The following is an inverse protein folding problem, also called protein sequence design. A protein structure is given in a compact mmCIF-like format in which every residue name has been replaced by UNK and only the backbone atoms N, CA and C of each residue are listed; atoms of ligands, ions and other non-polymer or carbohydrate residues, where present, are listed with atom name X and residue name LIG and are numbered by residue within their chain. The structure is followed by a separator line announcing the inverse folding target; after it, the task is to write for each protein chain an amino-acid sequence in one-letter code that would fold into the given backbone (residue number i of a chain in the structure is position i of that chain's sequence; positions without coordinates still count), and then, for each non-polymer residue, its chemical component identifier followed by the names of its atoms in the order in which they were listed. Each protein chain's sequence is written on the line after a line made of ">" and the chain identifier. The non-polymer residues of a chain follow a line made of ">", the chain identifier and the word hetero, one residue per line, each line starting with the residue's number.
data_IF_126815353221
#
_entry.id   IF_126815353221
#
_cell.length_a   1.000
_cell.length_b   1.000
_cell.length_c   1.000
_cell.angle_alpha   90.00
_cell.angle_beta   90.00
_cell.angle_gamma   90.00
#
_symmetry.space_group_name_H-M   'P 1'
#
loop_
_entity.id
_entity.type
_entity.pdbx_description
1 polymer ?
#
# COMPACT_ATOMS: atom_id res chain seq x y z
N UNK A 1 14.37 23.07 -4.64
CA UNK A 1 13.37 22.32 -4.83
C UNK A 1 12.75 21.99 -3.54
N UNK A 2 11.17 22.28 -3.78
CA UNK A 2 10.43 22.21 -2.82
C UNK A 2 9.92 20.46 -2.01
N UNK A 3 9.88 20.61 -0.90
CA UNK A 3 9.40 19.64 -0.02
C UNK A 3 8.33 18.57 -0.47
N UNK A 4 7.67 19.33 -1.08
CA UNK A 4 6.64 18.31 -2.03
C UNK A 4 6.93 17.69 -3.12
N UNK A 5 8.05 17.90 -3.78
CA UNK A 5 8.41 17.00 -4.94
C UNK A 5 9.62 16.13 -4.22
N UNK A 6 10.50 16.70 -3.38
CA UNK A 6 10.95 15.60 -2.62
C UNK A 6 10.17 14.79 -2.37
N UNK A 7 9.14 14.56 -1.30
CA UNK A 7 8.72 13.79 -0.59
C UNK A 7 7.66 12.70 -2.23
N UNK A 8 7.17 13.12 -2.97
CA UNK A 8 6.70 12.66 -3.94
C UNK A 8 7.60 11.91 -4.98
N UNK A 9 9.05 12.08 -5.28
CA UNK A 9 9.70 11.50 -5.10
C UNK A 9 10.58 10.03 -4.88
N UNK A 10 10.26 10.43 -3.49
CA UNK A 10 10.97 9.39 -2.61
C UNK A 10 9.63 8.03 -2.37
N UNK A 11 8.57 8.45 -2.27
CA UNK A 11 6.80 7.89 -2.38
C UNK A 11 6.82 7.21 -4.07
N UNK A 12 7.37 7.78 -4.81
CA UNK A 12 7.51 6.33 -6.23
C UNK A 12 8.41 5.62 -6.48
N UNK A 13 9.92 6.08 -5.64
CA UNK A 13 10.79 5.23 -5.32
C UNK A 13 10.60 4.28 -4.64
N UNK A 14 9.32 4.34 -3.45
CA UNK A 14 9.14 3.14 -2.49
C UNK A 14 8.34 2.66 -2.87
N UNK A 15 7.10 2.94 -4.10
CA UNK A 15 6.13 2.21 -4.68
C UNK A 15 6.94 1.37 -5.62
N UNK A 16 8.38 1.71 -6.32
CA UNK A 16 8.56 0.80 -7.51
C UNK A 16 9.47 -0.59 -6.53
N UNK A 17 10.09 -0.29 -5.64
CA UNK A 17 11.02 -1.26 -4.47
C UNK A 17 9.29 -2.10 -4.11
N UNK A 18 8.58 -1.81 -3.32
CA UNK A 18 7.69 -2.54 -2.98
C UNK A 18 7.13 -3.16 -4.10
N UNK A 19 6.80 -3.24 -5.06
CA UNK A 19 5.97 -3.68 -6.62
C UNK A 19 7.49 -4.95 -6.64
N UNK A 20 8.60 -4.87 -6.97
CA UNK A 20 9.53 -5.51 -6.64
C UNK A 20 9.60 -6.73 -6.01
N UNK A 21 9.84 -6.10 -4.75
CA UNK A 21 9.25 -7.36 -3.41
C UNK A 21 7.86 -7.94 -3.40
N UNK A 22 6.66 -7.26 -3.30
CA UNK A 22 5.69 -8.37 -3.78
C UNK A 22 5.61 -9.37 -5.39
N UNK A 23 6.76 -9.06 -6.15
CA UNK A 23 6.56 -10.33 -7.25
C UNK A 23 7.77 -10.99 -6.76
N UNK A 24 8.85 -10.77 -6.35
CA UNK A 24 9.69 -11.71 -5.64
C UNK A 24 9.36 -12.23 -4.67
N UNK A 25 7.78 -12.40 -4.07
CA UNK A 25 7.55 -12.93 -2.90
C UNK A 25 6.38 -13.98 -3.71
N UNK A 26 6.12 -13.81 -4.99
CA UNK A 26 5.59 -14.90 -6.17
C UNK A 26 4.13 -14.00 -5.63
N UNK A 27 3.64 -12.84 -5.95
CA UNK A 27 2.45 -12.16 -6.27
C UNK A 27 2.54 -11.65 -7.83
N UNK A 28 1.63 -12.23 -8.69
CA UNK A 28 1.30 -11.90 -9.96
C UNK A 28 0.58 -11.07 -9.95
N UNK A 29 0.50 -10.28 -11.18
CA UNK A 29 0.16 -8.88 -11.78
C UNK A 29 -0.05 -7.81 -10.74
N UNK A 30 1.09 -7.78 -9.98
CA UNK A 30 1.37 -6.60 -9.41
C UNK A 30 1.25 -5.11 -10.34
N UNK A 31 -0.22 -4.46 -9.98
CA UNK A 31 -0.55 -3.52 -11.09
C UNK A 31 -0.84 -2.33 -10.00
N UNK A 32 -0.29 -1.48 -10.61
CA UNK A 32 -0.97 0.06 -9.08
C UNK A 32 -2.08 -0.08 -9.72
N UNK A 33 -2.92 0.72 -8.27
CA UNK A 33 -4.11 1.29 -8.53
C UNK A 33 -4.42 2.62 -8.67
N UNK A 34 -5.06 3.15 -9.90
CA UNK A 34 -5.37 4.42 -10.41
C UNK A 34 -5.78 5.26 -9.63
N UNK A 35 -5.96 6.48 -9.15
CA UNK A 35 -6.98 7.35 -8.13
C UNK A 35 -7.60 7.61 -9.29
N UNK A 36 -9.04 7.08 -9.08
CA UNK A 36 -10.23 8.05 -10.18
C UNK A 36 -10.42 9.30 -10.14
N UNK A 37 -9.90 10.19 -11.43
CA UNK A 37 -10.53 12.07 -11.40
C UNK A 37 -11.72 11.98 -11.51
N UNK A 38 -12.16 13.38 -11.18
CA UNK A 38 -13.14 14.08 -11.86
C UNK A 38 -12.49 15.24 -12.45
N UNK A 39 -13.30 15.34 -13.61
CA UNK A 39 -12.42 16.74 -14.47
C UNK A 39 -13.80 17.79 -15.04
N UNK A 40 -13.60 18.81 -14.50
CA UNK A 40 -13.92 19.78 -14.93
C UNK A 40 -13.80 20.28 -16.13
N UNK A 41 -14.59 20.61 -16.93
CA UNK A 41 -14.22 21.33 -18.60
C UNK A 41 -14.97 22.62 -18.65
N UNK A 42 -14.06 23.45 -19.53
CA UNK A 42 -15.19 24.33 -20.70
C UNK A 42 -14.84 24.33 -21.32
N UNK A 43 -15.52 23.83 -22.65
CA UNK A 43 -15.31 23.00 -23.96
C UNK A 43 -14.64 22.15 -23.66
N UNK A 44 -13.52 22.31 -25.21
CA UNK A 44 -12.35 21.30 -24.67
C UNK A 44 -11.26 21.21 -23.80
N UNK A 45 -11.42 22.14 -22.88
CA UNK A 45 -10.49 22.21 -22.25
C UNK A 45 -10.49 21.79 -21.08
N UNK A 46 -9.93 21.27 -20.15
CA UNK A 46 -9.70 20.94 -18.78
C UNK A 46 -9.39 22.37 -17.95
N UNK A 47 -10.27 22.59 -17.12
CA UNK A 47 -10.00 23.47 -16.10
C UNK A 47 -9.76 23.39 -14.88
N UNK A 48 -10.40 22.30 -14.32
CA UNK A 48 -9.86 21.50 -12.56
C UNK A 48 -10.33 19.93 -12.69
N UNK A 49 -9.22 19.43 -12.14
CA UNK A 49 -9.15 17.95 -11.55
C UNK A 49 -9.27 17.84 -9.68
N UNK A 50 -10.18 16.66 -9.72
CA UNK A 50 -10.38 16.64 -8.48
C UNK A 50 -10.58 14.98 -8.00
N UNK A 51 -9.95 14.45 -7.22
CA UNK A 51 -10.09 12.81 -6.84
C UNK A 51 -11.27 12.34 -7.00
N UNK A 52 -12.20 11.33 -7.34
CA UNK A 52 -13.39 11.11 -6.86
C UNK A 52 -13.41 10.43 -6.06
N UNK A 53 -12.80 9.44 -5.54
CA UNK A 53 -12.68 8.69 -4.70
C UNK A 53 -11.21 8.11 -3.82
N UNK A 54 -11.16 7.87 -2.44
CA UNK A 54 -9.85 7.77 -2.05
C UNK A 54 -9.59 6.24 -3.02
N UNK A 55 -8.38 6.08 -2.79
CA UNK A 55 -7.96 4.82 -3.39
C UNK A 55 -7.92 3.73 -2.04
N UNK A 56 -8.18 2.27 -2.77
CA UNK A 56 -8.08 1.17 -1.54
C UNK A 56 -7.11 0.69 -1.18
N UNK A 57 -5.45 0.80 -1.82
CA UNK A 57 -4.28 -0.04 -1.63
C UNK A 57 -3.82 1.07 -3.05
N UNK A 58 -2.10 0.79 -2.77
CA UNK A 58 -1.57 1.41 -4.07
C UNK A 58 -1.03 -0.09 -4.92
N UNK A 59 -1.69 -1.14 -4.56
CA UNK A 59 -1.12 -2.30 -5.19
C UNK A 59 -2.68 -3.21 -5.43
N UNK A 60 -2.50 -3.73 -6.65
CA UNK A 60 -3.48 -5.29 -6.70
C UNK A 60 -2.57 -5.98 -7.14
N UNK A 61 -2.65 -7.65 -6.89
CA UNK A 61 -1.86 -8.18 -7.56
C UNK A 61 -2.87 -9.56 -7.33
N UNK A 62 -2.49 -11.06 -7.44
CA UNK A 62 -3.46 -12.56 -7.16
C UNK A 62 -1.98 -13.25 -6.56
N UNK A 63 -2.08 -14.27 -6.22
CA UNK A 63 -1.19 -15.54 -5.91
C UNK A 63 -1.96 -16.51 -6.59
N UNK A 64 -0.82 -17.28 -7.45
CA UNK A 64 -1.15 -18.38 -8.68
C UNK A 64 -1.89 -19.13 -8.03
N UNK A 65 -1.30 -19.50 -6.70
CA UNK A 65 -1.44 -21.51 -6.87
C UNK A 65 -2.48 -20.97 -5.86
N UNK A 66 -3.24 -20.33 -5.10
CA UNK A 66 -4.70 -20.04 -4.78
C UNK A 66 -5.62 -19.24 -5.60
N UNK A 67 -5.04 -18.56 -6.65
CA UNK A 67 -6.35 -17.48 -7.14
C UNK A 67 -6.46 -16.52 -6.22
N UNK A 68 -5.89 -16.15 -4.76
CA UNK A 68 -6.32 -15.06 -3.70
C UNK A 68 -5.99 -13.83 -4.28
N UNK A 69 -6.94 -13.11 -4.47
CA UNK A 69 -6.55 -11.48 -4.37
C UNK A 69 -5.62 -11.13 -3.48
N UNK A 70 -4.76 -9.89 -3.77
CA UNK A 70 -3.91 -9.63 -3.18
C UNK A 70 -4.21 -7.81 -3.63
N UNK A 71 -4.29 -7.25 -2.26
CA UNK A 71 -4.25 -6.44 -1.98
C UNK A 71 -2.91 -5.36 -0.68
N UNK A 72 -1.97 -4.41 -1.62
CA UNK A 72 -0.86 -3.99 -0.73
C UNK A 72 -1.31 -2.39 -0.81
N UNK A 73 -0.54 -2.13 0.44
CA UNK A 73 -0.77 -0.22 0.50
C UNK A 73 1.02 -0.27 0.86
N UNK A 74 1.66 0.67 0.38
CA UNK A 74 3.09 1.31 0.78
C UNK A 74 3.44 2.57 1.32
N UNK A 75 4.06 2.05 2.11
CA UNK A 75 4.28 3.26 3.17
C UNK A 75 5.76 3.55 2.96
N UNK A 76 6.57 4.83 3.06
CA UNK A 76 8.37 4.60 3.49
C UNK A 76 8.77 5.95 4.27
N UNK A 77 9.34 5.09 5.47
CA UNK A 77 9.47 6.46 6.48
C UNK A 77 10.22 5.39 7.11
N UNK A 78 11.39 5.60 7.83
CA UNK A 78 12.57 5.37 8.73
C UNK A 78 12.05 4.59 10.25
N UNK A 79 12.83 3.96 10.76
CA UNK A 79 12.76 3.79 12.36
C UNK A 79 11.54 3.45 13.05
N UNK A 80 9.95 3.96 12.51
CA UNK A 80 8.48 3.11 12.85
C UNK A 80 7.77 3.48 11.71
N UNK A 81 6.57 2.15 12.08
CA UNK A 81 5.68 2.76 11.17
C UNK A 81 4.82 3.12 12.21
N UNK A 82 4.13 4.33 12.19
CA UNK A 82 2.89 4.28 12.98
C UNK A 82 1.75 4.25 12.75
N UNK A 83 0.85 4.14 13.61
CA UNK A 83 -0.50 3.43 13.00
C UNK A 83 -1.09 4.92 11.71
N UNK A 84 -0.96 6.03 12.04
CA UNK A 84 -1.62 7.49 11.64
C UNK A 84 -1.07 7.46 10.37
N UNK A 85 0.21 6.49 9.61
CA UNK A 85 0.34 6.82 8.48
C UNK A 85 -0.41 5.86 7.50
N UNK A 86 -1.36 5.29 8.08
CA UNK A 86 -2.59 4.65 7.30
C UNK A 86 -3.61 5.60 7.27
N UNK A 87 -4.15 5.85 6.54
CA UNK A 87 -5.52 6.78 6.64
C UNK A 87 -6.48 5.75 6.84
N UNK A 88 -7.65 6.13 7.49
CA UNK A 88 -8.77 5.59 8.07
C UNK A 88 -9.35 5.10 6.72
N UNK A 89 -9.35 5.24 5.53
CA UNK A 89 -10.17 4.97 4.50
C UNK A 89 -9.05 2.93 3.81
N UNK A 90 -7.56 3.59 4.07
CA UNK A 90 -6.82 2.84 4.22
C UNK A 90 -7.02 1.16 4.82
N UNK A 91 -6.75 1.41 6.43
CA UNK A 91 -7.67 0.61 7.35
C UNK A 91 -8.68 -0.13 7.09
N UNK A 92 -10.24 0.31 6.58
CA UNK A 92 -11.18 -0.03 5.87
C UNK A 92 -11.38 -0.92 5.44
N UNK A 93 -9.94 -0.58 4.09
CA UNK A 93 -10.11 -1.09 2.72
C UNK A 93 -9.36 -2.39 2.89
N UNK A 94 -8.24 -2.55 3.76
CA UNK A 94 -7.47 -3.58 3.73
C UNK A 94 -8.24 -4.51 4.94
N UNK A 95 -8.91 -4.10 5.69
CA UNK A 95 -9.65 -5.23 6.58
C UNK A 95 -10.76 -5.60 5.76
N UNK A 96 -11.63 -5.23 5.08
CA UNK A 96 -12.66 -5.74 4.09
C UNK A 96 -12.10 -6.69 3.10
N UNK A 97 -11.22 -6.13 2.26
CA UNK A 97 -10.54 -7.27 1.73
C UNK A 97 -10.01 -8.46 2.19
N UNK A 98 -9.72 -8.00 3.66
CA UNK A 98 -9.19 -9.44 4.43
C UNK A 98 -10.29 -10.33 4.51
N UNK A 99 -11.65 -9.76 5.35
CA UNK A 99 -12.30 -10.28 5.78
C UNK A 99 -13.65 -10.84 4.49
N UNK A 100 -13.43 -10.25 2.98
CA UNK A 100 -13.42 -11.07 1.42
C UNK A 100 -12.99 -11.91 1.85
N UNK A 101 -11.75 -12.72 2.60
CA UNK A 101 -10.98 -13.57 1.79
C UNK A 101 -9.82 -13.42 1.25
N UNK A 102 -9.38 -11.82 1.02
CA UNK A 102 -8.53 -11.23 -0.11
C UNK A 102 -6.76 -11.37 1.14
N UNK A 103 -5.69 -11.78 0.29
CA UNK A 103 -4.48 -11.05 1.34
C UNK A 103 -4.40 -9.15 1.33
N UNK A 104 -4.43 -9.10 2.96
CA UNK A 104 -4.59 -7.52 2.38
C UNK A 104 -2.89 -7.77 2.88
N UNK A 105 -2.10 -6.60 2.58
CA UNK A 105 -0.50 -6.07 2.87
C UNK A 105 -0.73 -5.10 3.27
N UNK A 106 0.65 -4.65 4.17
CA UNK A 106 1.59 -3.29 4.15
C UNK A 106 2.15 -3.83 4.10
N UNK A 107 3.29 -3.04 3.06
CA UNK A 107 4.45 -2.98 2.65
C UNK A 107 5.02 -1.87 2.74
N UNK A 108 6.03 -2.22 4.04
CA UNK A 108 7.14 -0.59 4.55
C UNK A 108 8.10 -0.84 4.04
N UNK A 109 8.64 0.37 3.47
CA UNK A 109 9.77 0.94 3.02
C UNK A 109 10.79 1.57 4.16
N UNK A 110 11.75 0.77 4.34
CA UNK A 110 12.42 2.05 5.43
C UNK A 110 13.88 1.30 6.01
N UNK A 111 14.55 2.15 6.45
CA UNK A 111 15.97 1.46 6.84
C UNK A 111 17.00 1.07 5.32
N UNK A 112 16.94 0.91 4.83
CA UNK A 112 17.35 0.19 3.15
C UNK A 112 16.63 -1.26 3.39
N UNK A 113 15.73 -1.26 3.85
CA UNK A 113 15.10 -2.71 3.95
C UNK A 113 13.59 -2.82 3.58
N UNK A 114 12.84 -3.88 2.94
CA UNK A 114 11.74 -3.73 3.09
C UNK A 114 10.97 -4.75 3.36
N UNK A 115 10.00 -4.52 4.46
CA UNK A 115 9.21 -5.35 5.51
C UNK A 115 7.96 -5.75 5.15
N UNK A 116 7.08 -6.47 4.58
CA UNK A 116 5.73 -6.70 4.16
C UNK A 116 5.22 -7.86 5.58
N UNK A 117 3.78 -7.20 5.60
CA UNK A 117 3.22 -7.20 6.95
C UNK A 117 1.98 -7.67 6.20
N UNK A 118 1.24 -9.11 6.82
CA UNK A 118 -0.49 -9.55 6.23
C UNK A 118 -1.10 -8.13 6.98
N UNK A 119 -1.96 -7.85 6.66
CA UNK A 119 -2.90 -7.18 7.65
C UNK A 119 -4.30 -8.08 7.87
N UNK A 120 -4.82 -7.88 9.03
CA UNK A 120 -4.36 -6.90 10.16
C UNK A 120 -3.29 -7.31 10.79
N UNK A 121 -2.32 -6.24 11.01
CA UNK A 121 -1.08 -6.80 12.18
C UNK A 121 -1.05 -6.90 13.49
N UNK A 122 -0.56 -7.58 14.38
CA UNK A 122 -0.79 -8.17 15.19
C UNK A 122 -0.45 -6.92 16.22
N UNK A 123 -1.23 -6.10 16.92
CA UNK A 123 -0.75 -5.01 18.05
C UNK A 123 -0.94 -3.71 17.31
N UNK A 124 -1.19 -3.71 16.41
CA UNK A 124 -1.05 -2.47 14.68
C UNK A 124 -2.57 -1.90 14.69
N UNK A 125 -3.03 -1.14 16.41
CA UNK A 125 -3.82 0.02 16.73
C UNK A 125 -3.69 1.17 16.59
N UNK A 126 -4.86 2.38 16.89
CA UNK A 126 -4.70 3.69 17.22
C UNK A 126 -3.85 4.01 18.23
N UNK A 127 -2.89 4.71 17.74
CA UNK A 127 -1.69 5.76 19.04
C UNK A 127 -0.32 4.60 19.01
N UNK A 128 -0.65 3.59 18.34
CA UNK A 128 0.58 2.75 18.18
C UNK A 128 1.99 2.97 16.82
N UNK A 129 2.84 2.46 17.04
CA UNK A 129 3.73 2.35 15.83
C UNK A 129 4.25 0.50 16.08
N UNK A 130 4.69 0.19 14.54
CA UNK A 130 5.74 -1.27 14.73
C UNK A 130 7.07 -0.25 14.06
N UNK A 131 8.12 -1.21 14.72
CA UNK A 131 9.09 -1.14 14.73
C UNK A 131 10.05 -2.13 14.30
N UNK A 132 10.91 -2.27 13.55
CA UNK A 132 11.51 -3.14 12.59
C UNK A 132 11.63 -4.40 13.01
N UNK A 133 12.09 -4.57 14.24
CA UNK A 133 12.26 -6.25 15.65
C UNK A 133 11.00 -6.49 15.85
N UNK A 134 10.11 -5.80 15.50
CA UNK A 134 8.71 -6.40 15.58
C UNK A 134 7.95 -7.04 14.17
N UNK A 135 8.24 -6.84 13.54
CA UNK A 135 7.46 -7.02 12.38
C UNK A 135 7.83 -8.81 12.18
N UNK A 136 6.53 -9.07 11.88
CA UNK A 136 6.56 -10.45 11.17
C UNK A 136 6.07 -10.43 9.68
N UNK A 137 7.19 -10.85 8.91
CA UNK A 137 7.17 -11.03 7.45
C UNK A 137 5.98 -11.91 7.27
N UNK A 138 5.31 -11.44 6.01
CA UNK A 138 4.14 -12.44 5.47
C UNK A 138 5.51 -13.14 4.54
N UNK A 139 5.07 -14.81 4.62
CA UNK A 139 5.67 -15.74 3.70
C UNK A 139 4.85 -16.70 2.33
N UNK A 140 5.41 -16.94 1.48
CA UNK A 140 4.27 -17.42 0.73
C UNK A 140 3.72 -18.65 0.94
N UNK A 141 4.60 -19.24 2.12
CA UNK A 141 4.55 -21.13 2.65
C UNK A 141 3.11 -21.33 3.56
N UNK A 142 2.53 -19.83 4.31
CA UNK A 142 1.86 -19.53 5.07
C UNK A 142 0.20 -20.84 4.40
N UNK A 143 0.39 -21.31 4.37
CA UNK A 143 -1.18 -22.45 4.43
C UNK A 143 -2.20 -22.74 5.17
#
# INVERSE_FOLDING_TARGET
>A
MSQQAANRKQGNAGEAIAALELRRRGVEMVEPMPTGWGIIRKGNRIVSAYPLAPVSGDFRGVLPNSGRSVLAEVKTRDGSLPYSMLESHQHAALQRHHDLGGLSLVVWVHDGIVSVMRYPIAGFRFRTSIKAHQVIEWGIDEK
#
